data_IF_479846250161
#
_entry.id   IF_479846250161
#
_cell.length_a   1.000
_cell.length_b   1.000
_cell.length_c   1.000
_cell.angle_alpha   90.00
_cell.angle_beta   90.00
_cell.angle_gamma   90.00
#
_symmetry.space_group_name_H-M   'P 1'
#
loop_
_entity.id
_entity.type
_entity.pdbx_description
1 polymer ?
#
# COMPACT_ATOMS: atom_id res chain seq x y z
N UNK A 1 6.87 -47.59 -23.91
CA UNK A 1 5.94 -46.51 -24.13
C UNK A 1 7.02 -45.17 -24.10
N UNK A 2 8.01 -44.72 -24.78
CA UNK A 2 8.85 -43.38 -24.55
C UNK A 2 8.24 -42.54 -24.22
N UNK A 3 7.58 -41.88 -23.30
CA UNK A 3 7.51 -40.20 -22.92
C UNK A 3 8.59 -39.49 -23.22
N UNK A 4 8.81 -38.41 -24.37
CA UNK A 4 9.39 -37.34 -24.70
C UNK A 4 8.79 -36.26 -24.14
N UNK A 5 9.77 -35.69 -23.47
CA UNK A 5 9.75 -34.62 -22.80
C UNK A 5 10.13 -33.26 -23.89
N UNK A 6 9.10 -32.85 -24.27
CA UNK A 6 9.33 -31.78 -25.49
C UNK A 6 9.32 -30.68 -24.04
N UNK A 7 9.94 -30.12 -23.79
CA UNK A 7 10.23 -28.93 -22.99
C UNK A 7 11.26 -27.76 -23.58
N UNK A 8 10.72 -27.56 -24.76
CA UNK A 8 11.05 -26.77 -25.39
C UNK A 8 10.41 -25.18 -25.20
N UNK A 9 11.13 -24.42 -24.11
CA UNK A 9 10.86 -23.21 -23.12
C UNK A 9 11.64 -22.24 -24.73
N UNK A 10 10.55 -21.27 -25.25
CA UNK A 10 10.83 -20.62 -25.86
C UNK A 10 12.08 -19.51 -25.12
N UNK A 11 13.31 -19.52 -25.90
CA UNK A 11 14.57 -18.57 -25.68
C UNK A 11 13.99 -17.78 -26.33
N UNK A 12 13.32 -16.38 -25.95
CA UNK A 12 12.97 -15.20 -26.48
C UNK A 12 14.30 -14.54 -26.13
N UNK A 13 14.98 -14.76 -27.62
CA UNK A 13 16.47 -13.84 -27.53
C UNK A 13 15.55 -12.25 -27.66
N UNK A 14 16.18 -11.67 -26.27
CA UNK A 14 15.90 -10.43 -26.29
C UNK A 14 16.88 -9.64 -26.52
N UNK A 15 16.62 -9.13 -27.90
CA UNK A 15 17.59 -8.09 -28.73
C UNK A 15 18.16 -7.08 -27.86
N UNK A 16 19.22 -6.77 -27.95
CA UNK A 16 19.82 -5.65 -26.77
C UNK A 16 19.35 -4.46 -27.41
N UNK A 17 18.88 -3.75 -26.53
CA UNK A 17 18.62 -2.23 -26.60
C UNK A 17 19.45 -1.76 -27.42
N UNK A 18 19.29 -0.34 -28.19
CA UNK A 18 20.22 0.62 -29.12
C UNK A 18 21.21 0.83 -28.04
N UNK A 19 21.01 1.26 -26.48
CA UNK A 19 21.95 1.90 -26.14
C UNK A 19 22.70 0.58 -25.03
N UNK A 20 22.49 -1.08 -25.21
CA UNK A 20 23.31 -1.41 -25.11
C UNK A 20 24.28 -1.86 -26.05
N UNK A 21 24.02 -2.09 -27.44
CA UNK A 21 24.55 -1.82 -28.67
C UNK A 21 25.71 -0.89 -29.07
N UNK A 22 25.16 0.79 -28.39
CA UNK A 22 25.83 1.82 -28.49
C UNK A 22 26.92 1.96 -27.47
N UNK A 23 26.96 0.95 -26.42
CA UNK A 23 27.93 0.71 -25.20
C UNK A 23 28.89 -0.22 -25.88
N UNK A 24 28.44 -1.42 -26.02
CA UNK A 24 29.42 -2.19 -26.88
C UNK A 24 30.35 -1.93 -28.13
N UNK A 25 29.84 -1.00 -29.39
CA UNK A 25 30.62 -0.75 -29.71
C UNK A 25 31.42 0.51 -29.50
N UNK A 26 31.52 1.17 -28.17
CA UNK A 26 32.41 2.14 -28.07
C UNK A 26 33.39 1.76 -27.05
N UNK A 27 32.88 0.09 -25.80
CA UNK A 27 33.83 -0.36 -25.09
C UNK A 27 35.02 -0.45 -25.76
N UNK A 28 35.45 -1.31 -26.36
CA UNK A 28 36.88 -1.74 -26.85
C UNK A 28 37.89 -0.39 -27.20
N UNK A 29 37.35 0.44 -27.32
CA UNK A 29 37.85 1.98 -27.61
C UNK A 29 38.33 2.79 -26.25
N UNK A 30 37.79 2.01 -25.06
CA UNK A 30 37.80 3.19 -24.36
C UNK A 30 39.60 2.08 -23.10
N UNK A 31 40.27 3.22 -22.45
CA UNK A 31 40.99 2.53 -21.45
C UNK A 31 41.06 1.45 -21.23
N UNK A 32 41.92 0.57 -20.69
CA UNK A 32 41.38 -0.81 -20.48
C UNK A 32 41.11 -0.40 -18.63
N UNK A 33 41.56 0.83 -17.82
CA UNK A 33 41.15 0.81 -16.75
C UNK A 33 39.39 1.26 -16.58
N UNK A 34 39.20 1.88 -17.27
CA UNK A 34 37.46 2.71 -17.59
C UNK A 34 37.06 1.40 -18.56
N UNK A 35 37.42 0.56 -18.94
CA UNK A 35 36.76 -0.94 -19.12
C UNK A 35 36.08 -1.81 -18.03
N UNK A 36 36.99 -1.82 -16.70
CA UNK A 36 37.14 -2.59 -15.79
C UNK A 36 35.54 -1.54 -15.19
N UNK A 37 36.50 -0.21 -14.58
CA UNK A 37 35.26 0.68 -13.66
C UNK A 37 33.55 0.37 -14.62
N UNK A 38 33.50 0.27 -15.95
CA UNK A 38 32.29 0.03 -16.14
C UNK A 38 31.86 -1.13 -16.34
N UNK A 39 32.71 -2.27 -16.30
CA UNK A 39 31.89 -3.62 -16.27
C UNK A 39 31.83 -3.84 -14.28
N UNK A 40 32.63 -3.24 -13.56
CA UNK A 40 32.19 -3.08 -12.18
C UNK A 40 30.72 -2.35 -11.85
N UNK A 41 30.43 -1.06 -12.93
CA UNK A 41 29.52 -0.54 -12.44
C UNK A 41 28.33 -1.40 -12.80
N UNK A 42 28.54 -1.74 -13.99
CA UNK A 42 27.52 -3.10 -14.66
C UNK A 42 26.94 -4.14 -13.59
N UNK A 43 27.76 -4.85 -13.24
CA UNK A 43 28.21 -5.82 -12.03
C UNK A 43 27.40 -5.58 -11.10
N UNK A 44 27.98 -4.15 -10.30
CA UNK A 44 26.76 -3.56 -9.26
C UNK A 44 25.98 -3.43 -9.42
N UNK A 45 24.99 -2.57 -10.74
CA UNK A 45 23.88 -2.15 -11.05
C UNK A 45 23.00 -3.19 -11.54
N UNK A 46 23.29 -4.30 -12.20
CA UNK A 46 22.57 -5.95 -12.15
C UNK A 46 22.65 -6.75 -10.93
N UNK A 47 23.48 -6.52 -10.00
CA UNK A 47 23.52 -7.22 -8.34
C UNK A 47 22.55 -6.18 -7.60
N UNK A 48 22.75 -5.07 -7.90
CA UNK A 48 21.83 -4.56 -6.78
C UNK A 48 20.47 -4.15 -7.73
N UNK A 49 19.76 -5.00 -6.54
CA UNK A 49 17.95 -5.33 -6.17
C UNK A 49 17.31 -3.80 -7.15
N UNK A 50 16.77 -4.12 -7.93
CA UNK A 50 15.78 -3.12 -8.59
C UNK A 50 14.98 -2.16 -7.86
N UNK A 51 14.86 -0.71 -7.83
CA UNK A 51 14.25 -0.02 -7.07
C UNK A 51 13.14 -0.61 -6.72
N UNK A 52 12.32 -1.25 -7.23
CA UNK A 52 10.99 -1.79 -7.84
C UNK A 52 11.25 -3.24 -6.56
N UNK A 53 12.06 -4.11 -6.91
CA UNK A 53 12.25 -5.52 -5.61
C UNK A 53 12.52 -4.76 -4.21
N UNK A 54 13.43 -3.58 -4.38
CA UNK A 54 13.60 -3.12 -3.21
C UNK A 54 12.60 -2.64 -1.99
N UNK A 55 11.43 -2.46 -3.07
CA UNK A 55 10.43 -1.85 -2.42
C UNK A 55 9.03 -2.74 -1.97
N UNK A 56 9.13 -4.14 -2.83
CA UNK A 56 8.55 -5.02 -2.76
C UNK A 56 9.41 -5.98 -1.72
N UNK A 57 10.71 -5.96 -1.49
CA UNK A 57 11.47 -6.79 -0.25
C UNK A 57 10.94 -5.68 1.03
N UNK A 58 10.30 -4.83 0.92
CA UNK A 58 10.29 -3.88 2.17
C UNK A 58 8.93 -3.91 2.65
N UNK A 59 7.98 -3.67 1.36
CA UNK A 59 6.28 -3.81 1.81
C UNK A 59 5.88 -4.83 1.36
N UNK A 60 6.30 -6.14 0.89
CA UNK A 60 5.97 -7.30 0.74
C UNK A 60 5.01 -7.75 1.87
N UNK A 61 5.70 -7.65 3.14
CA UNK A 61 4.65 -8.19 4.49
C UNK A 61 3.69 -7.33 4.36
N UNK A 62 3.62 -6.40 3.97
CA UNK A 62 2.64 -5.26 4.53
C UNK A 62 1.34 -5.25 3.39
N UNK A 63 1.94 -5.96 2.15
CA UNK A 63 1.00 -6.63 0.78
C UNK A 63 -0.03 -7.63 1.63
N UNK A 64 0.93 -8.51 1.77
CA UNK A 64 0.12 -10.01 2.97
C UNK A 64 -0.52 -9.20 3.66
N UNK A 65 -0.40 -8.74 4.60
CA UNK A 65 -1.14 -8.17 5.40
C UNK A 65 -2.46 -7.29 4.72
N UNK A 66 -2.42 -6.58 3.60
CA UNK A 66 -3.48 -5.72 3.10
C UNK A 66 -4.53 -7.44 2.46
N UNK A 67 -3.74 -7.86 2.03
CA UNK A 67 -4.63 -9.15 1.24
C UNK A 67 -4.73 -9.84 1.74
N UNK A 68 -5.34 -10.23 3.36
CA UNK A 68 -5.07 -10.74 4.21
C UNK A 68 -6.66 -10.35 5.06
N UNK A 69 -6.38 -8.78 4.75
CA UNK A 69 -7.72 -8.05 5.57
C UNK A 69 -9.30 -7.84 4.97
N UNK A 70 -8.96 -8.15 3.64
CA UNK A 70 -9.90 -7.95 2.65
C UNK A 70 -10.78 -7.02 2.68
N UNK A 71 -10.34 -5.63 2.67
CA UNK A 71 -10.51 -4.62 2.60
C UNK A 71 -10.58 -3.42 3.43
N UNK A 72 -10.41 -4.17 4.64
CA UNK A 72 -10.15 -3.01 5.74
C UNK A 72 -8.38 -2.19 5.81
N UNK A 73 -8.60 -1.19 6.39
CA UNK A 73 -7.57 -0.79 6.22
C UNK A 73 -6.34 -1.78 7.41
N UNK A 74 -4.97 -1.76 7.27
CA UNK A 74 -4.51 -2.87 7.59
C UNK A 74 -3.93 -1.75 9.06
N UNK A 75 -3.41 -2.17 10.07
CA UNK A 75 -3.34 -1.14 11.44
C UNK A 75 -2.20 -1.83 11.66
N UNK A 76 -1.21 -0.79 12.10
CA UNK A 76 0.11 -1.06 12.58
C UNK A 76 0.51 -1.35 13.92
N UNK A 77 -0.63 -2.11 14.47
CA UNK A 77 0.07 -3.46 15.20
C UNK A 77 -0.57 -4.42 14.51
N UNK A 78 -1.17 -4.69 13.91
CA UNK A 78 -1.18 -5.80 12.90
C UNK A 78 -0.32 -6.12 12.30
N UNK A 79 0.40 -5.46 11.76
CA UNK A 79 1.66 -5.68 10.98
C UNK A 79 3.08 -5.96 12.20
N UNK A 80 3.14 -5.42 13.06
CA UNK A 80 3.78 -5.34 14.74
C UNK A 80 3.95 -6.79 15.24
N UNK A 81 2.77 -7.46 15.31
CA UNK A 81 2.08 -8.80 15.68
C UNK A 81 3.11 -9.82 13.97
N UNK A 82 2.49 -8.92 13.31
CA UNK A 82 3.07 -10.14 12.00
C UNK A 82 4.34 -10.21 11.90
N UNK A 83 5.08 -9.24 11.47
CA UNK A 83 6.53 -8.89 11.99
C UNK A 83 7.21 -9.91 12.85
N UNK A 84 6.65 -10.13 13.93
CA UNK A 84 7.46 -10.38 15.09
C UNK A 84 7.33 -12.04 15.02
N UNK A 85 6.22 -12.57 14.39
CA UNK A 85 6.16 -14.16 14.14
C UNK A 85 7.16 -14.61 12.89
N UNK A 86 7.26 -13.42 11.94
CA UNK A 86 8.19 -13.78 11.24
C UNK A 86 9.50 -13.38 11.12
N UNK A 87 9.73 -12.57 12.66
CA UNK A 87 11.26 -12.58 12.92
C UNK A 87 11.59 -13.74 13.79
N UNK A 88 10.78 -14.38 14.51
CA UNK A 88 10.48 -15.73 15.03
C UNK A 88 11.28 -16.61 14.07
N UNK A 89 10.76 -16.82 13.26
CA UNK A 89 11.14 -17.82 11.94
C UNK A 89 12.40 -17.35 11.04
N UNK A 90 13.10 -16.03 11.67
CA UNK A 90 14.25 -15.78 11.31
C UNK A 90 14.11 -14.94 9.74
N UNK A 91 13.18 -14.82 9.60
CA UNK A 91 12.70 -13.72 8.30
C UNK A 91 13.25 -12.37 8.54
N UNK A 92 14.09 -11.28 7.93
CA UNK A 92 13.99 -9.96 8.37
C UNK A 92 13.22 -8.62 7.43
N UNK A 93 12.34 -8.51 8.34
CA UNK A 93 11.06 -7.15 8.05
C UNK A 93 11.57 -5.72 8.82
N UNK A 94 11.35 -4.81 7.67
CA UNK A 94 11.76 -3.31 8.72
C UNK A 94 10.59 -2.80 9.42
N UNK A 95 11.15 -2.45 10.00
CA UNK A 95 10.34 -1.79 11.96
C UNK A 95 8.96 -0.83 11.01
N UNK A 96 7.64 -0.38 11.55
CA UNK A 96 6.74 -0.08 11.52
C UNK A 96 6.70 2.20 10.78
N UNK A 97 7.79 2.13 12.26
CA UNK A 97 8.35 3.26 12.15
C UNK A 97 9.43 3.20 10.82
N UNK A 98 10.12 2.62 10.65
CA UNK A 98 11.10 2.94 9.20
C UNK A 98 10.29 2.69 8.00
N UNK A 99 8.71 2.13 8.02
CA UNK A 99 8.12 2.15 6.63
C UNK A 99 7.04 3.74 6.97
N UNK A 100 6.88 3.93 8.40
CA UNK A 100 5.87 5.57 8.23
C UNK A 100 7.13 6.58 7.80
N UNK A 101 8.62 6.30 8.22
CA UNK A 101 9.37 7.39 7.84
C UNK A 101 9.57 7.47 6.29
N UNK A 102 10.16 6.71 5.36
CA UNK A 102 10.11 5.97 4.63
C UNK A 102 9.01 6.80 3.61
N UNK A 103 7.94 6.39 3.64
CA UNK A 103 6.53 6.41 2.78
C UNK A 103 6.16 7.77 3.16
N UNK A 104 6.62 8.79 4.10
CA UNK A 104 5.86 9.71 4.51
C UNK A 104 4.71 9.73 5.53
N UNK A 105 4.35 8.00 6.43
CA UNK A 105 3.05 8.10 7.14
C UNK A 105 2.66 6.66 6.94
N UNK A 106 2.05 5.88 7.86
CA UNK A 106 1.44 4.40 7.77
C UNK A 106 0.55 4.41 6.84
N UNK A 107 -0.66 5.78 6.45
CA UNK A 107 -1.79 5.06 5.59
C UNK A 107 -0.66 5.21 4.22
N UNK A 108 0.00 6.31 3.72
CA UNK A 108 0.99 6.13 2.81
C UNK A 108 1.67 4.99 2.69
N UNK A 109 2.21 4.75 3.58
CA UNK A 109 2.74 2.85 3.09
C UNK A 109 1.91 2.21 3.13
N UNK A 110 0.56 1.85 3.56
CA UNK A 110 -0.41 1.20 3.39
C UNK A 110 -0.65 1.00 1.98
N UNK A 111 -1.26 2.51 1.57
CA UNK A 111 -1.79 2.50 0.17
C UNK A 111 -0.79 2.09 -1.07
N UNK A 112 0.77 2.58 -0.70
CA UNK A 112 1.71 1.89 -1.77
C UNK A 112 1.35 0.28 -1.34
N UNK A 113 1.32 -0.43 -0.38
CA UNK A 113 1.36 -1.54 -0.72
C UNK A 113 0.47 -2.27 -1.14
N UNK A 114 -1.01 -1.62 -1.14
CA UNK A 114 -2.17 -1.76 -1.85
C UNK A 114 -2.02 -1.68 -3.34
N UNK A 115 -1.24 -1.10 -3.59
CA UNK A 115 -1.20 -0.43 -5.20
C UNK A 115 0.08 -1.66 -5.59
N UNK A 116 0.78 -1.44 -5.01
CA UNK A 116 1.87 -2.55 -5.56
C UNK A 116 1.24 -4.19 -5.98
N UNK A 117 0.24 -4.68 -4.50
CA UNK A 117 -0.50 -5.84 -4.27
C UNK A 117 -1.54 -5.54 -5.53
N UNK A 118 -2.51 -4.35 -6.14
CA UNK A 118 -3.40 -4.23 -7.25
C UNK A 118 -2.87 -3.57 -8.04
N UNK A 119 -2.14 -3.53 -9.14
CA UNK A 119 -1.68 -2.69 -10.26
C UNK A 119 -2.02 -2.53 -10.84
N UNK A 120 -3.91 -2.98 -11.20
CA UNK A 120 -4.57 -2.53 -12.14
C UNK A 120 -5.96 -2.06 -11.40
N UNK A 121 -6.13 -0.61 -10.94
CA UNK A 121 -7.35 -0.38 -10.51
C UNK A 121 -8.52 -0.06 -11.25
N UNK A 122 -8.31 0.28 -12.98
CA UNK A 122 -9.05 0.25 -13.83
C UNK A 122 -9.96 -0.72 -14.32
N UNK A 123 -9.56 -2.01 -13.90
CA UNK A 123 -11.02 -3.41 -14.35
C UNK A 123 -12.08 -3.39 -13.87
N UNK A 124 -12.58 -2.37 -12.79
CA UNK A 124 -13.63 -2.45 -12.29
C UNK A 124 -14.70 -1.34 -12.01
N UNK A 125 -14.24 -0.67 -13.29
CA UNK A 125 -15.08 0.76 -13.29
C UNK A 125 -16.06 0.51 -14.32
N UNK A 126 -16.85 -0.70 -14.48
CA UNK A 126 -18.23 -0.85 -15.03
C UNK A 126 -18.89 0.08 -14.00
N UNK A 127 -19.32 1.04 -14.36
CA UNK A 127 -19.98 1.74 -13.92
C UNK A 127 -21.71 1.91 -13.61
N UNK A 128 -21.98 0.62 -13.01
CA UNK A 128 -23.34 0.99 -12.56
C UNK A 128 -23.68 1.60 -11.32
N UNK A 129 -24.12 2.39 -12.32
CA UNK A 129 -25.02 3.66 -10.80
C UNK A 129 -26.18 2.82 -10.08
N UNK A 130 -25.79 2.19 -9.52
CA UNK A 130 -27.16 1.57 -8.86
C UNK A 130 -28.02 2.57 -7.87
N UNK A 131 -28.90 2.20 -8.71
CA UNK A 131 -30.16 3.81 -8.40
C UNK A 131 -30.83 4.05 -6.89
N UNK A 132 -30.95 2.34 -6.24
CA UNK A 132 -31.42 2.23 -5.36
C UNK A 132 -30.52 2.31 -3.80
N UNK A 133 -30.15 3.58 -3.61
CA UNK A 133 -29.04 4.04 -2.68
C UNK A 133 -30.14 5.74 -2.11
N UNK A 134 -31.44 5.17 -1.46
CA UNK A 134 -31.65 6.46 -0.74
C UNK A 134 -30.62 7.16 0.37
N UNK A 135 -30.58 8.07 -0.57
CA UNK A 135 -29.55 8.79 -0.37
C UNK A 135 -29.85 9.35 1.40
N UNK A 136 -29.68 8.32 2.73
CA UNK A 136 -29.77 8.50 4.04
C UNK A 136 -28.77 9.35 4.12
N UNK A 137 -29.19 10.60 4.94
CA UNK A 137 -28.38 11.65 5.92
C UNK A 137 -27.24 10.49 7.07
N UNK A 138 -26.18 11.35 6.82
CA UNK A 138 -25.28 10.46 7.86
C UNK A 138 -25.80 10.87 9.33
N UNK A 139 -26.43 10.12 10.12
CA UNK A 139 -26.59 10.42 11.31
C UNK A 139 -25.45 11.11 12.60
N UNK A 140 -25.58 11.66 13.38
CA UNK A 140 -24.31 12.22 14.03
C UNK A 140 -23.84 10.97 15.11
N UNK A 141 -24.37 10.05 15.06
CA UNK A 141 -23.16 9.04 15.51
C UNK A 141 -22.29 8.46 14.85
N UNK A 142 -23.31 7.71 13.11
CA UNK A 142 -22.55 7.25 12.34
C UNK A 142 -21.22 8.03 12.00
N UNK A 143 -21.00 9.31 12.11
CA UNK A 143 -19.81 10.30 11.85
C UNK A 143 -18.87 10.34 13.11
N UNK A 144 -19.47 10.22 14.41
CA UNK A 144 -18.57 9.84 15.37
C UNK A 144 -17.61 8.13 15.53
N UNK A 145 -18.75 7.69 14.75
CA UNK A 145 -18.19 5.90 14.44
C UNK A 145 -17.00 6.24 13.28
N UNK A 146 -17.10 6.77 12.47
CA UNK A 146 -16.01 6.96 11.10
C UNK A 146 -14.94 7.55 12.04
N UNK A 147 -15.02 8.70 12.85
CA UNK A 147 -13.94 8.89 13.46
C UNK A 147 -13.45 7.94 14.37
N UNK A 148 -14.28 7.26 14.87
CA UNK A 148 -13.43 6.10 16.04
C UNK A 148 -12.80 5.30 15.40
N UNK A 149 -13.24 4.72 13.87
CA UNK A 149 -12.54 3.67 12.88
C UNK A 149 -11.73 4.27 12.61
N UNK A 150 -11.73 5.59 12.00
CA UNK A 150 -9.94 6.20 11.63
C UNK A 150 -9.56 6.07 13.14
N UNK A 151 -9.78 6.50 14.10
CA UNK A 151 -8.62 5.94 15.29
C UNK A 151 -8.12 4.74 15.36
N UNK A 152 -9.02 3.89 15.36
CA UNK A 152 -8.45 2.58 15.54
C UNK A 152 -7.37 2.11 14.92
N UNK A 153 -7.51 2.39 13.38
CA UNK A 153 -6.62 2.03 12.21
C UNK A 153 -5.50 2.94 12.34
N UNK A 154 -5.32 3.90 12.80
CA UNK A 154 -4.41 5.30 12.81
C UNK A 154 -3.51 5.10 14.74
N UNK A 155 -4.53 4.19 15.49
CA UNK A 155 -3.92 4.17 16.93
C UNK A 155 -3.70 5.58 17.11
N UNK A 156 -3.99 6.88 16.75
CA UNK A 156 -4.18 7.94 17.38
C UNK A 156 -5.40 9.02 16.99
N UNK A 157 -6.07 9.97 17.67
CA UNK A 157 -7.16 10.84 16.69
C UNK A 157 -6.34 11.23 15.60
N UNK A 158 -7.50 11.27 14.13
CA UNK A 158 -6.47 11.36 13.21
C UNK A 158 -6.91 13.53 13.14
N UNK A 159 -5.75 13.97 12.48
CA UNK A 159 -6.09 15.11 12.09
C UNK A 159 -6.87 15.28 10.76
N UNK A 160 -7.28 16.13 10.46
CA UNK A 160 -8.20 16.25 9.00
C UNK A 160 -7.56 16.07 7.76
N UNK A 161 -6.28 16.30 7.77
CA UNK A 161 -5.43 15.53 6.62
C UNK A 161 -5.53 13.63 6.74
N UNK A 162 -5.23 13.86 8.04
CA UNK A 162 -5.05 12.00 7.72
C UNK A 162 -6.54 11.43 7.99
N UNK A 163 -7.48 11.63 8.03
CA UNK A 163 -8.76 11.27 8.14
C UNK A 163 -9.21 11.13 6.71
N UNK A 164 -8.75 12.28 5.82
CA UNK A 164 -9.32 12.13 4.19
C UNK A 164 -7.83 11.10 3.69
N UNK A 165 -7.04 11.14 4.15
CA UNK A 165 -6.03 9.93 3.00
C UNK A 165 -6.74 8.34 3.80
N UNK A 166 -6.85 8.28 5.42
CA UNK A 166 -7.33 7.19 5.66
C UNK A 166 -9.10 6.72 4.73
N UNK A 167 -9.93 8.06 4.58
CA UNK A 167 -11.09 7.95 4.00
C UNK A 167 -11.26 7.47 2.67
N UNK A 168 -9.81 7.72 1.89
CA UNK A 168 -9.69 7.82 0.59
C UNK A 168 -9.58 6.59 0.25
N UNK A 169 -8.02 5.92 1.26
CA UNK A 169 -7.86 4.22 1.20
C UNK A 169 -8.89 3.76 1.41
N UNK A 170 -9.86 3.70 2.80
CA UNK A 170 -10.12 2.71 3.04
C UNK A 170 -11.94 2.57 2.10
N UNK A 171 -11.96 3.76 1.18
CA UNK A 171 -13.15 3.41 0.32
C UNK A 171 -12.44 2.95 -1.08
N UNK A 172 -11.17 3.07 -1.28
CA UNK A 172 -10.62 1.93 -2.42
C UNK A 172 -10.09 0.82 -2.15
N UNK A 173 -9.65 0.50 -0.87
CA UNK A 173 -9.78 -0.86 -0.25
C UNK A 173 -11.36 -1.85 -0.43
N UNK A 174 -12.26 -1.05 -0.09
CA UNK A 174 -14.00 -1.66 -0.04
C UNK A 174 -14.26 -1.64 -1.31
N UNK A 175 -13.79 -0.65 -2.48
CA UNK A 175 -14.51 -0.83 -3.84
C UNK A 175 -13.38 -2.24 -4.59
N UNK A 176 -12.02 -2.35 -4.42
CA UNK A 176 -11.59 -3.12 -5.24
C UNK A 176 -11.16 -4.52 -4.70
N UNK A 177 -12.23 -4.48 -3.56
CA UNK A 177 -11.94 -6.06 -2.44
C UNK A 177 -14.01 -6.32 -2.35
N UNK A 178 -14.24 -6.02 -3.18
CA UNK A 178 -15.62 -6.88 -3.26
C UNK A 178 -17.02 -6.26 -2.39
N UNK A 179 -16.38 -5.20 -1.01
CA UNK A 179 -17.23 -5.31 -0.38
C UNK A 179 -18.23 -3.90 -0.56
N UNK A 180 -18.28 -3.78 -1.43
CA UNK A 180 -19.50 -2.68 -2.22
C UNK A 180 -18.44 -1.04 -1.40
N UNK A 181 -19.53 -0.29 -1.30
CA UNK A 181 -19.41 1.21 -1.35
C UNK A 181 -19.02 1.57 0.27
N UNK A 182 -17.98 1.31 0.86
CA UNK A 182 -17.75 1.68 2.51
C UNK A 182 -18.74 2.95 2.93
N UNK A 183 -19.29 3.09 3.45
CA UNK A 183 -20.05 4.84 3.84
C UNK A 183 -19.24 5.44 4.63
N UNK A 184 -17.84 5.88 4.15
CA UNK A 184 -17.01 6.92 5.02
C UNK A 184 -17.44 8.21 4.63
N UNK A 185 -18.11 9.21 5.49
CA UNK A 185 -18.21 10.34 5.32
C UNK A 185 -17.57 11.14 5.11
N UNK A 186 -17.48 12.58 4.23
CA UNK A 186 -16.71 13.41 4.12
C UNK A 186 -16.20 14.28 4.82
N UNK A 187 -15.34 14.86 5.20
CA UNK A 187 -15.20 16.15 6.17
C UNK A 187 -15.87 17.17 6.05
N UNK A 188 -16.32 18.02 4.99
CA UNK A 188 -17.18 18.83 4.94
C UNK A 188 -18.61 18.29 5.63
N UNK A 189 -19.17 16.91 5.36
CA UNK A 189 -20.37 16.23 6.19
C UNK A 189 -20.42 16.27 7.39
N UNK A 190 -19.37 16.54 8.21
CA UNK A 190 -18.58 16.32 9.81
C UNK A 190 -18.82 17.30 9.95
N UNK A 191 -18.08 18.50 9.36
CA UNK A 191 -18.14 20.08 9.41
C UNK A 191 -19.08 20.39 9.66
N UNK A 192 -20.65 19.98 8.55
CA UNK A 192 -21.21 20.82 8.73
C UNK A 192 -21.90 20.26 9.75
N UNK A 193 -22.38 19.06 10.35
CA UNK A 193 -22.94 18.51 11.96
C UNK A 193 -22.35 19.21 13.25
N UNK A 194 -21.01 19.31 13.10
CA UNK A 194 -20.44 19.28 14.22
C UNK A 194 -20.29 21.22 14.47
N UNK A 195 -20.10 22.03 13.31
CA UNK A 195 -19.41 22.90 13.30
C UNK A 195 -17.94 22.92 12.59
N UNK A 196 -16.64 22.61 13.43
CA UNK A 196 -15.62 21.90 12.91
C UNK A 196 -15.34 20.75 13.08
N UNK A 197 -14.34 20.48 12.26
CA UNK A 197 -13.66 19.08 12.35
C UNK A 197 -12.73 18.61 14.08
N UNK A 198 -12.05 19.65 14.65
CA UNK A 198 -11.67 19.89 16.08
C UNK A 198 -12.97 19.26 17.46
N UNK A 199 -13.82 19.97 16.98
CA UNK A 199 -15.43 19.51 17.38
C UNK A 199 -15.76 18.28 17.16
N UNK A 200 -15.87 17.81 16.35
CA UNK A 200 -16.49 16.70 16.37
C UNK A 200 -15.20 15.18 16.68
N UNK A 201 -14.25 15.63 16.50
CA UNK A 201 -13.18 15.15 17.23
C UNK A 201 -13.51 15.05 18.78
N UNK A 202 -12.79 16.00 19.63
CA UNK A 202 -13.83 16.10 20.65
C UNK A 202 -14.93 15.63 21.27
N UNK A 203 -15.96 15.73 20.86
CA UNK A 203 -17.15 14.57 20.69
C UNK A 203 -17.25 13.06 20.58
N UNK A 204 -16.19 12.85 19.79
CA UNK A 204 -16.15 11.37 19.18
C UNK A 204 -14.92 10.82 20.29
N UNK A 205 -14.09 11.46 21.30
CA UNK A 205 -13.45 11.20 22.58
C UNK A 205 -14.45 11.35 23.53
N UNK A 206 -15.31 12.19 23.44
CA UNK A 206 -15.82 12.52 24.64
C UNK A 206 -17.32 11.26 24.96
N UNK A 207 -17.50 10.78 23.65
CA UNK A 207 -18.51 9.60 23.59
C UNK A 207 -17.64 7.86 23.40
N UNK A 208 -16.61 8.02 23.48
CA UNK A 208 -15.98 6.83 23.50
C UNK A 208 -16.00 6.00 24.92
N UNK A 209 -17.08 4.87 24.63
CA UNK A 209 -16.66 4.56 25.87
C UNK A 209 -15.30 3.57 26.26
N UNK A 210 -14.94 3.88 27.92
CA UNK A 210 -13.56 3.47 28.12
C UNK A 210 -13.25 2.50 28.03
N UNK A 211 -12.77 1.94 26.84
CA UNK A 211 -12.06 0.75 26.49
C UNK A 211 -10.39 0.76 27.20
N UNK A 212 -10.64 0.76 28.38
CA UNK A 212 -9.58 0.15 29.24
C UNK A 212 -9.15 -1.09 28.78
N UNK A 213 -8.84 -1.44 28.28
CA UNK A 213 -8.07 -3.05 28.03
C UNK A 213 -8.20 -3.28 26.75
N UNK A 214 -6.31 -2.98 26.30
CA UNK A 214 -5.60 -4.45 25.80
C UNK A 214 -4.29 -3.24 25.05
#
# INVERSE_FOLDING_TARGET
MNLQNDNDLPTERTEPCETAEAIAAIAPHLPTRTQHDLLRMLEYSIAAPRRQEWREARLGLLCELVLAMHGEVPNADDYKRLRQERLNQGEVWPAQSSLSENFGGWIRAVRTAFQLAYPDPRRNSTGHRNPDYESKAYTREELVDALRAARRDLHHWPSRIEYEEWRRLSRELARNLGRGRTRVPSIGTIERNFGTYPRAVQQAKRTQPWDETA
#
